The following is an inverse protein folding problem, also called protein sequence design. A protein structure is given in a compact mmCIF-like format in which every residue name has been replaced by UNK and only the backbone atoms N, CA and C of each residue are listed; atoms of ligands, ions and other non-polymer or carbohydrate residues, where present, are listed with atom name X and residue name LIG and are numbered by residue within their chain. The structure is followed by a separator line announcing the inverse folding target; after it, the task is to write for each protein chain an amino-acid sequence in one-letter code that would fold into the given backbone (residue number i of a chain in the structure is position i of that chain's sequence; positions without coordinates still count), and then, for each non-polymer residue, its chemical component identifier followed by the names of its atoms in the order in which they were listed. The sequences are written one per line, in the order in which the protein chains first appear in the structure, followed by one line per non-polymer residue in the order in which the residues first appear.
data_IF_795445186779
#
_entry.id   IF_795445186779
#
_cell.length_a   1.000
_cell.length_b   1.000
_cell.length_c   1.000
_cell.angle_alpha   90.00
_cell.angle_beta   90.00
_cell.angle_gamma   90.00
#
_symmetry.space_group_name_H-M   'P 1'
#
loop_
_entity.id
_entity.type
_entity.pdbx_description
1 polymer ?
#
# COMPACT_ATOMS: atom_id res chain seq x y z
N UNK A 1 48.56 46.64 47.33
CA UNK A 1 48.83 45.72 46.22
C UNK A 1 48.31 44.27 46.77
N UNK A 2 47.13 44.26 45.56
CA UNK A 2 46.15 43.38 45.93
C UNK A 2 46.19 41.93 44.95
N UNK A 3 46.75 41.04 45.72
CA UNK A 3 46.72 39.15 44.67
C UNK A 3 45.27 38.86 44.73
N UNK A 4 45.01 38.71 43.63
CA UNK A 4 43.38 37.90 43.65
C UNK A 4 44.14 36.81 43.34
N UNK A 5 43.49 35.18 44.38
CA UNK A 5 43.56 34.10 43.95
C UNK A 5 42.35 33.60 43.08
N UNK A 6 42.82 33.44 42.20
CA UNK A 6 41.46 32.34 41.16
C UNK A 6 40.88 31.09 41.60
N UNK A 7 40.23 30.66 42.06
CA UNK A 7 39.55 29.49 42.65
C UNK A 7 39.03 29.00 40.58
N UNK A 8 39.25 27.75 40.16
CA UNK A 8 39.37 26.86 39.25
C UNK A 8 38.04 25.82 39.90
N UNK A 9 36.56 26.40 39.32
CA UNK A 9 35.90 25.15 39.62
C UNK A 9 35.68 24.27 38.13
N UNK A 10 35.69 23.16 38.32
CA UNK A 10 35.78 22.21 37.56
C UNK A 10 34.38 22.08 37.27
N UNK A 11 33.76 22.49 35.97
CA UNK A 11 32.09 22.16 36.14
C UNK A 11 32.38 21.21 34.82
N UNK A 12 32.11 19.60 35.70
CA UNK A 12 31.95 18.29 34.58
C UNK A 12 30.51 18.42 33.99
N UNK A 13 30.42 19.19 32.55
CA UNK A 13 29.65 19.20 31.81
C UNK A 13 29.65 18.14 31.37
N UNK A 14 28.19 17.56 31.75
CA UNK A 14 27.56 16.12 31.28
C UNK A 14 27.16 16.63 29.99
N UNK A 15 27.57 15.99 28.36
CA UNK A 15 26.64 16.39 27.33
C UNK A 15 25.54 15.46 27.08
N UNK A 16 24.46 15.93 27.22
CA UNK A 16 23.43 14.84 26.75
C UNK A 16 23.74 15.33 25.19
N UNK A 17 23.90 14.16 24.43
CA UNK A 17 23.78 14.46 23.40
C UNK A 17 22.27 14.21 22.68
N UNK A 18 21.22 15.16 22.90
CA UNK A 18 20.32 15.07 22.03
C UNK A 18 20.33 14.55 21.12
N UNK A 19 20.34 13.11 20.64
CA UNK A 19 19.73 12.26 19.02
C UNK A 19 18.30 13.06 18.74
N UNK A 20 18.82 14.22 18.13
CA UNK A 20 17.36 14.18 17.62
C UNK A 20 17.10 13.21 16.42
N UNK A 21 16.08 12.22 16.17
CA UNK A 21 15.69 11.78 15.13
C UNK A 21 15.13 12.07 14.40
N UNK A 22 15.80 12.99 13.26
CA UNK A 22 15.10 13.21 12.18
C UNK A 22 13.98 12.13 11.44
N UNK A 23 12.69 11.88 12.32
CA UNK A 23 11.66 11.48 10.85
C UNK A 23 12.19 11.38 9.70
N UNK A 24 12.86 10.24 8.96
CA UNK A 24 12.83 10.27 7.84
C UNK A 24 11.20 10.12 7.73
N UNK A 25 11.09 11.53 6.37
CA UNK A 25 9.65 11.01 5.79
C UNK A 25 10.09 9.89 4.62
N UNK A 26 8.54 9.35 4.95
CA UNK A 26 8.53 8.25 4.17
C UNK A 26 8.61 8.46 2.91
N UNK A 27 9.56 7.79 1.74
CA UNK A 27 9.33 7.94 0.81
C UNK A 27 8.55 7.46 -0.28
N UNK A 28 7.55 7.69 -0.89
CA UNK A 28 7.27 7.48 -1.57
C UNK A 28 6.95 7.59 -3.35
N UNK A 29 7.08 6.58 -4.00
CA UNK A 29 7.53 6.63 -5.79
C UNK A 29 6.00 6.10 -6.47
N UNK A 30 5.07 7.27 -6.85
CA UNK A 30 3.80 6.84 -7.68
C UNK A 30 4.25 6.82 -9.09
N UNK A 31 3.30 5.52 -9.74
CA UNK A 31 3.49 4.91 -11.23
C UNK A 31 2.10 4.78 -11.37
N UNK A 32 1.69 5.19 -13.27
CA UNK A 32 0.93 5.35 -13.71
C UNK A 32 1.10 4.02 -14.68
N UNK A 33 1.67 2.77 -14.70
CA UNK A 33 2.35 2.58 -15.91
C UNK A 33 2.30 1.22 -15.12
N UNK A 34 2.02 0.42 -15.25
CA UNK A 34 2.31 -1.44 -15.14
C UNK A 34 3.43 -1.62 -15.33
N UNK A 35 4.28 -1.65 -16.29
CA UNK A 35 5.51 -2.19 -16.49
C UNK A 35 6.20 -1.51 -15.69
N UNK A 36 6.63 -0.07 -15.75
CA UNK A 36 7.31 0.37 -14.85
C UNK A 36 7.56 -0.04 -12.95
N UNK A 37 6.15 0.47 -12.91
CA UNK A 37 6.04 -0.55 -11.35
C UNK A 37 6.39 -1.94 -11.09
N UNK A 38 5.79 -2.73 -12.21
CA UNK A 38 6.48 -4.15 -12.00
C UNK A 38 8.10 -4.52 -12.46
N UNK A 39 8.65 -3.51 -13.26
CA UNK A 39 10.29 -3.51 -13.31
C UNK A 39 10.90 -3.19 -12.05
N UNK A 40 9.96 -2.03 -11.07
CA UNK A 40 10.81 -1.33 -10.29
C UNK A 40 10.80 -2.01 -8.77
N UNK A 41 10.08 -3.06 -8.89
CA UNK A 41 9.75 -4.02 -7.73
C UNK A 41 10.37 -5.40 -7.98
N UNK A 42 10.50 -5.99 -9.24
CA UNK A 42 11.24 -7.05 -9.31
C UNK A 42 12.72 -6.88 -9.25
N UNK A 43 13.42 -5.94 -9.68
CA UNK A 43 14.23 -5.36 -9.68
C UNK A 43 14.72 -4.97 -8.10
N UNK A 44 14.08 -4.67 -6.95
CA UNK A 44 14.40 -3.76 -6.00
C UNK A 44 14.79 -2.71 -6.29
N UNK A 45 14.05 -1.84 -7.50
CA UNK A 45 14.23 -0.65 -7.41
C UNK A 45 13.73 0.64 -6.46
N UNK A 46 14.07 0.94 -5.35
CA UNK A 46 13.43 2.26 -4.05
C UNK A 46 12.87 1.03 -3.26
N UNK A 47 13.80 -0.36 -2.79
CA UNK A 47 13.40 -1.32 -1.95
C UNK A 47 14.48 -1.97 -2.01
N UNK A 48 14.88 -1.90 -0.46
CA UNK A 48 16.45 -2.55 -0.34
C UNK A 48 16.53 -4.50 -1.13
N UNK A 49 15.27 -4.84 -1.51
CA UNK A 49 15.78 -6.41 -1.87
C UNK A 49 14.76 -6.23 -3.53
N UNK A 50 14.81 -7.57 -4.01
CA UNK A 50 14.05 -7.89 -4.95
C UNK A 50 12.91 -8.46 -4.09
N UNK A 51 11.59 -8.12 -4.85
CA UNK A 51 10.45 -8.60 -4.30
C UNK A 51 9.75 -9.34 -4.97
N UNK A 52 8.97 -10.50 -4.58
CA UNK A 52 7.75 -11.20 -5.15
C UNK A 52 6.52 -10.60 -5.54
N UNK A 53 5.99 -10.34 -6.65
CA UNK A 53 4.92 -9.71 -6.73
C UNK A 53 3.81 -10.81 -6.57
N UNK A 54 3.04 -10.66 -5.75
CA UNK A 54 1.65 -11.23 -5.94
C UNK A 54 0.30 -10.75 -6.11
N UNK A 55 -1.08 -11.09 -6.70
CA UNK A 55 -2.07 -10.81 -7.40
C UNK A 55 -3.46 -11.31 -6.73
N UNK A 56 -4.30 -10.27 -6.11
CA UNK A 56 -5.65 -10.48 -6.54
C UNK A 56 -6.31 -9.91 -7.84
N UNK A 57 -7.13 -11.06 -8.42
CA UNK A 57 -8.00 -11.06 -9.10
C UNK A 57 -9.41 -10.81 -9.11
N UNK A 58 -9.74 -10.87 -8.21
CA UNK A 58 -11.47 -11.09 -7.43
C UNK A 58 -12.30 -12.08 -8.21
N UNK A 59 -11.67 -12.71 -8.83
CA UNK A 59 -12.30 -14.23 -9.56
C UNK A 59 -13.05 -15.09 -8.86
N UNK A 60 -12.66 -15.27 -7.60
CA UNK A 60 -12.95 -16.49 -6.56
C UNK A 60 -14.11 -15.46 -5.69
N UNK A 61 -14.40 -14.52 -5.88
CA UNK A 61 -15.46 -13.48 -4.98
C UNK A 61 -16.70 -12.93 -5.99
N UNK A 62 -17.98 -13.47 -5.68
CA UNK A 62 -19.11 -13.24 -6.24
C UNK A 62 -20.38 -12.83 -4.87
N UNK A 63 -20.87 -11.76 -5.27
CA UNK A 63 -22.24 -10.88 -4.92
C UNK A 63 -22.12 -9.95 -3.73
N UNK A 64 -23.09 -9.89 -2.92
CA UNK A 64 -22.94 -8.89 -2.11
C UNK A 64 -22.29 -8.84 -0.62
N UNK A 65 -21.34 -8.01 0.01
CA UNK A 65 -21.12 -8.61 1.08
C UNK A 65 -21.23 -7.31 1.93
N UNK A 66 -21.93 -7.31 2.95
CA UNK A 66 -22.54 -6.39 3.91
C UNK A 66 -21.24 -5.87 4.66
N UNK A 67 -20.51 -6.45 5.09
CA UNK A 67 -19.21 -6.34 5.97
C UNK A 67 -18.17 -6.39 6.13
N UNK A 68 -18.22 -6.01 4.47
CA UNK A 68 -16.58 -5.72 3.93
C UNK A 68 -16.49 -6.79 3.25
N UNK A 69 -15.10 -7.28 2.52
CA UNK A 69 -14.70 -8.46 2.52
C UNK A 69 -12.71 -8.49 2.51
N UNK A 70 -12.67 -9.85 3.42
CA UNK A 70 -11.35 -10.45 3.27
C UNK A 70 -10.83 -11.68 2.64
N UNK A 71 -9.39 -11.52 2.45
CA UNK A 71 -9.02 -12.37 1.32
C UNK A 71 -7.01 -12.58 1.27
N UNK A 72 -7.04 -13.36 0.89
CA UNK A 72 -5.41 -13.45 0.45
C UNK A 72 -4.98 -12.99 -0.73
N UNK A 73 -3.78 -12.67 -0.94
CA UNK A 73 -2.84 -12.36 -2.71
C UNK A 73 -1.97 -13.24 -2.10
N UNK A 74 -1.64 -14.81 -2.30
CA UNK A 74 -0.30 -15.35 -2.00
C UNK A 74 -0.18 -15.12 -0.31
N UNK A 75 0.89 -14.61 0.75
CA UNK A 75 1.06 -14.25 1.66
C UNK A 75 0.57 -13.32 2.76
N UNK A 76 -0.24 -12.39 1.70
CA UNK A 76 -0.87 -10.94 1.85
C UNK A 76 -2.42 -11.05 2.22
N UNK A 77 -2.68 -10.55 3.57
CA UNK A 77 -3.91 -10.33 3.94
C UNK A 77 -4.49 -8.98 3.66
N UNK A 78 -5.57 -9.67 3.02
CA UNK A 78 -5.94 -7.84 2.87
C UNK A 78 -7.72 -7.75 3.02
N UNK A 79 -7.81 -6.59 3.84
CA UNK A 79 -9.58 -6.41 3.64
C UNK A 79 -9.93 -4.95 3.63
N UNK A 80 -11.40 -5.02 2.53
CA UNK A 80 -11.68 -4.32 1.78
C UNK A 80 -13.07 -4.00 2.66
N UNK A 81 -13.41 -2.74 2.68
CA UNK A 81 -14.64 -1.87 3.32
C UNK A 81 -14.94 -0.27 2.04
N UNK A 82 -15.91 -0.07 2.79
CA UNK A 82 -16.10 1.35 2.32
C UNK A 82 -16.15 2.34 3.50
N UNK A 83 -15.46 3.51 3.19
CA UNK A 83 -15.55 4.35 4.20
C UNK A 83 -16.45 5.10 5.31
N UNK A 84 -17.85 4.55 4.42
CA UNK A 84 -19.27 5.48 4.88
C UNK A 84 -19.89 4.42 5.43
N UNK A 85 -20.32 4.38 6.82
CA UNK A 85 -21.44 3.82 7.41
C UNK A 85 -21.29 2.46 7.58
N UNK A 86 -22.66 1.90 8.28
CA UNK A 86 -22.86 0.47 9.01
C UNK A 86 -23.19 -0.22 8.03
N UNK A 87 -23.76 0.58 6.62
CA UNK A 87 -24.89 0.10 5.74
C UNK A 87 -24.49 -0.12 4.19
N UNK A 88 -23.73 0.36 3.74
CA UNK A 88 -22.76 0.12 2.32
C UNK A 88 -21.82 -1.45 2.24
N UNK A 89 -22.86 -1.78 1.52
CA UNK A 89 -22.03 -3.18 1.34
C UNK A 89 -20.88 -3.14 0.17
N UNK A 90 -19.72 -3.75 -0.04
CA UNK A 90 -19.22 -4.47 -1.30
C UNK A 90 -19.98 -5.23 -2.28
N UNK A 91 -19.96 -4.78 -3.61
CA UNK A 91 -20.54 -5.86 -4.54
C UNK A 91 -19.19 -6.48 -5.34
N UNK A 92 -18.69 -7.91 -5.45
CA UNK A 92 -17.91 -8.89 -6.40
C UNK A 92 -18.42 -9.28 -7.30
N UNK A 93 -18.01 -9.23 -8.49
CA UNK A 93 -18.40 -9.59 -9.88
C UNK A 93 -17.38 -10.45 -10.68
N UNK A 94 -17.19 -11.42 -10.84
CA UNK A 94 -15.57 -12.13 -11.14
C UNK A 94 -15.09 -11.46 -12.00
N UNK A 95 -13.83 -11.19 -10.77
CA UNK A 95 -12.45 -10.41 -11.40
C UNK A 95 -12.58 -8.59 -10.85
N UNK A 96 -13.44 -8.31 -10.20
CA UNK A 96 -13.54 -6.94 -9.85
C UNK A 96 -14.01 -6.72 -8.35
N UNK A 97 -14.01 -5.71 -7.96
CA UNK A 97 -14.26 -5.20 -6.33
C UNK A 97 -14.77 -4.30 -6.63
N UNK A 98 -15.82 -3.61 -6.00
CA UNK A 98 -16.38 -2.14 -6.14
C UNK A 98 -17.64 -2.05 -4.56
N UNK A 99 -17.79 -0.73 -4.44
CA UNK A 99 -18.71 -0.59 -3.42
C UNK A 99 -19.99 -0.85 -3.99
N UNK A 100 -21.72 -0.91 -3.00
CA UNK A 100 -22.53 -0.87 -3.28
C UNK A 100 -23.48 0.09 -3.55
N UNK A 101 -22.93 1.64 -3.19
CA UNK A 101 -23.28 3.13 -2.66
C UNK A 101 -22.80 4.21 -3.61
N UNK A 102 -22.72 4.99 -4.57
CA UNK A 102 -22.39 5.52 -4.84
C UNK A 102 -21.72 6.43 -4.31
N UNK A 103 -20.59 7.50 -4.78
CA UNK A 103 -19.55 8.53 -4.31
C UNK A 103 -18.72 8.36 -2.58
N UNK A 104 -19.34 6.28 -2.62
CA UNK A 104 -18.73 6.02 -1.55
C UNK A 104 -17.52 5.74 -1.78
N UNK A 105 -16.01 5.79 -1.29
CA UNK A 105 -14.48 5.26 -1.38
C UNK A 105 -14.69 3.60 -0.62
N UNK A 106 -13.77 3.62 -2.01
CA UNK A 106 -13.23 2.07 -2.02
C UNK A 106 -12.01 2.03 -0.66
N UNK A 107 -11.98 1.26 0.41
CA UNK A 107 -10.67 1.36 1.31
C UNK A 107 -10.38 -0.38 1.20
N UNK A 108 -8.97 -0.23 0.98
CA UNK A 108 -8.43 -1.70 1.51
C UNK A 108 -7.49 -1.08 2.55
N UNK A 109 -7.36 -2.57 3.94
CA UNK A 109 -6.54 -2.28 4.75
C UNK A 109 -5.48 -3.66 4.48
N UNK A 110 -4.49 -3.95 4.79
CA UNK A 110 -3.27 -4.79 4.50
C UNK A 110 -2.54 -5.20 5.64
N UNK A 111 -2.26 -6.39 5.50
CA UNK A 111 -1.66 -7.10 6.64
C UNK A 111 -0.12 -6.70 6.70
N UNK A 112 0.93 -6.29 7.62
CA UNK A 112 2.18 -6.08 7.60
C UNK A 112 3.17 -6.91 6.39
N UNK A 113 4.04 -5.79 6.03
CA UNK A 113 5.30 -6.95 5.07
C UNK A 113 4.65 -6.21 3.42
N UNK A 114 3.92 -5.51 3.21
CA UNK A 114 3.33 -4.73 1.88
C UNK A 114 4.05 -3.39 1.80
N UNK A 115 5.15 -3.35 1.17
CA UNK A 115 5.95 -2.48 0.59
C UNK A 115 5.53 -1.30 -1.10
N UNK A 116 4.90 -2.13 -1.57
CA UNK A 116 4.64 -1.86 -3.15
C UNK A 116 3.13 -2.53 -3.01
N UNK A 117 1.80 -1.50 -3.36
CA UNK A 117 0.94 -1.93 -3.62
C UNK A 117 0.34 -1.39 -5.29
N UNK A 118 -0.02 -1.50 -6.40
CA UNK A 118 -0.55 -1.48 -7.55
C UNK A 118 -2.27 -1.97 -7.71
N UNK A 119 -2.62 -1.59 -8.95
CA UNK A 119 -4.20 -1.74 -8.95
C UNK A 119 -4.92 -1.29 -10.74
N UNK A 120 -5.90 -1.70 -10.89
CA UNK A 120 -6.71 -1.13 -12.12
C UNK A 120 -7.87 -0.64 -11.45
N UNK A 121 -7.74 0.92 -11.16
CA UNK A 121 -8.81 1.40 -10.85
C UNK A 121 -9.72 2.16 -12.08
N UNK A 122 -11.43 1.96 -11.28
CA UNK A 122 -12.14 2.39 -12.24
C UNK A 122 -13.64 2.70 -11.83
N UNK A 123 -14.11 3.84 -12.48
CA UNK A 123 -15.54 4.04 -12.14
C UNK A 123 -16.62 3.06 -13.08
N UNK A 124 -17.60 2.54 -12.43
CA UNK A 124 -18.50 1.95 -13.06
C UNK A 124 -19.95 2.67 -12.76
N UNK A 125 -21.07 2.51 -13.75
CA UNK A 125 -22.34 3.19 -13.07
C UNK A 125 -23.10 2.20 -13.29
N UNK A 126 -24.44 2.20 -12.64
CA UNK A 126 -25.26 1.49 -11.60
C UNK A 126 -25.45 -0.20 -12.55
N UNK A 127 -25.47 0.05 -13.68
CA UNK A 127 -25.61 -1.07 -14.81
C UNK A 127 -24.39 -2.11 -15.04
N UNK A 128 -23.26 -1.48 -14.36
CA UNK A 128 -21.72 -2.16 -14.05
C UNK A 128 -21.16 -1.87 -15.52
N UNK A 129 -21.57 -0.68 -16.09
CA UNK A 129 -20.50 -0.63 -17.50
C UNK A 129 -19.42 0.59 -16.67
N UNK A 130 -18.28 -0.12 -17.34
CA UNK A 130 -16.88 0.69 -16.88
C UNK A 130 -17.59 2.15 -17.57
N UNK A 131 -17.17 3.53 -16.91
CA UNK A 131 -17.28 5.07 -17.36
C UNK A 131 -16.17 5.84 -17.06
N UNK A 132 -16.16 6.53 -17.85
CA UNK A 132 -14.95 8.03 -17.48
C UNK A 132 -15.66 8.57 -16.31
N UNK A 133 -14.51 8.67 -15.48
CA UNK A 133 -14.41 9.38 -14.54
C UNK A 133 -12.55 10.16 -14.05
N UNK A 134 -12.43 10.96 -13.31
CA UNK A 134 -11.44 11.68 -12.57
C UNK A 134 -11.46 10.11 -11.33
N UNK A 135 -10.78 9.47 -10.97
CA UNK A 135 -10.37 8.30 -10.35
C UNK A 135 -8.86 8.78 -9.42
N UNK A 136 -9.23 8.70 -7.59
CA UNK A 136 -8.52 8.63 -6.89
C UNK A 136 -7.72 8.25 -6.38
N UNK A 137 -6.36 7.79 -6.22
CA UNK A 137 -6.23 6.49 -5.17
C UNK A 137 -5.00 7.04 -4.14
N UNK A 138 -5.65 6.48 -3.06
CA UNK A 138 -4.93 7.15 -2.26
C UNK A 138 -3.73 6.20 -0.94
N UNK A 139 -2.85 7.08 -0.23
CA UNK A 139 -2.34 5.95 0.88
C UNK A 139 -2.72 6.43 1.91
N UNK A 140 -2.61 5.72 2.90
CA UNK A 140 -2.64 6.62 4.66
C UNK A 140 -1.70 7.65 4.61
N UNK A 141 -0.24 7.35 4.90
CA UNK A 141 0.15 9.22 4.62
C UNK A 141 0.18 10.60 3.63
N UNK A 142 -1.26 9.96 2.81
CA UNK A 142 -1.85 10.99 2.03
C UNK A 142 -1.08 10.94 0.57
N UNK A 143 -0.13 10.47 0.40
CA UNK A 143 0.47 9.79 -1.17
C UNK A 143 -0.82 9.73 -1.88
N UNK A 144 -0.94 10.40 -3.34
CA UNK A 144 -2.28 9.93 -4.23
C UNK A 144 -1.40 10.20 -5.35
N UNK A 145 -2.52 9.26 -6.21
CA UNK A 145 -2.23 9.35 -7.64
C UNK A 145 -3.52 9.85 -8.36
N UNK A 146 -3.99 10.59 -8.88
CA UNK A 146 -5.06 11.02 -9.62
C UNK A 146 -5.15 11.05 -11.06
N UNK A 147 -5.80 10.11 -11.91
CA UNK A 147 -5.93 10.00 -13.37
C UNK A 147 -7.67 10.12 -13.73
N UNK A 148 -7.47 10.72 -14.91
CA UNK A 148 -8.71 10.56 -15.87
C UNK A 148 -8.97 8.96 -16.32
N UNK A 149 -9.72 8.28 -16.17
CA UNK A 149 -9.58 6.99 -16.35
C UNK A 149 -10.78 6.84 -17.45
N UNK A 150 -10.92 6.61 -18.75
CA UNK A 150 -11.30 5.96 -19.47
C UNK A 150 -12.53 4.95 -19.42
N UNK A 151 -13.05 4.13 -20.58
CA UNK A 151 -13.52 3.19 -20.20
C UNK A 151 -12.74 1.38 -19.96
N UNK A 152 -11.66 2.02 -19.79
CA UNK A 152 -11.07 0.51 -19.86
C UNK A 152 -10.20 0.72 -18.62
N UNK A 153 -10.78 2.16 -17.61
CA UNK A 153 -9.60 2.15 -16.46
C UNK A 153 -8.37 2.54 -16.48
N UNK A 154 -8.40 2.81 -14.95
CA UNK A 154 -6.76 3.89 -15.40
C UNK A 154 -5.30 2.63 -14.09
N UNK A 155 -4.22 2.25 -14.31
CA UNK A 155 -3.18 1.82 -13.41
C UNK A 155 -2.60 2.75 -12.25
N UNK A 156 -2.83 2.38 -11.58
CA UNK A 156 -1.94 3.50 -10.31
C UNK A 156 -1.52 2.52 -9.43
N UNK A 157 0.19 2.35 -9.46
CA UNK A 157 0.94 1.92 -8.15
C UNK A 157 1.51 3.03 -7.36
N UNK A 158 2.06 2.04 -6.03
CA UNK A 158 2.80 3.19 -4.99
C UNK A 158 4.13 2.20 -4.82
N UNK A 159 5.33 3.02 -4.34
CA UNK A 159 6.34 1.74 -3.78
C UNK A 159 6.80 2.70 -2.41
N UNK A 160 6.78 2.34 -1.92
CA UNK A 160 7.29 2.82 -0.18
C UNK A 160 8.49 2.46 0.59
N UNK A 161 9.59 3.27 0.99
CA UNK A 161 10.37 2.39 1.68
C UNK A 161 9.96 1.93 3.32
N UNK A 162 8.60 2.28 3.45
CA UNK A 162 7.97 1.85 4.72
C UNK A 162 6.84 1.38 4.30
N UNK A 163 6.28 0.58 5.47
CA UNK A 163 5.15 -0.46 4.84
C UNK A 163 3.73 0.25 4.79
N UNK A 164 3.28 0.01 3.53
CA UNK A 164 1.89 0.64 3.10
C UNK A 164 0.54 -0.19 3.93
N UNK A 165 -0.01 0.35 4.80
CA UNK A 165 -1.51 -0.61 5.25
C UNK A 165 -2.57 0.18 4.89
N UNK A 166 -2.89 0.84 3.93
CA UNK A 166 -4.17 1.56 3.22
C UNK A 166 -3.81 1.64 1.88
N UNK A 167 -4.80 1.85 1.39
CA UNK A 167 -5.02 2.02 -0.12
C UNK A 167 -6.76 2.17 0.25
N UNK A 168 -6.77 3.33 -0.98
CA UNK A 168 -8.38 4.46 -0.89
C UNK A 168 -8.39 4.61 -1.82
N UNK A 169 -9.74 3.94 -2.51
CA UNK A 169 -10.60 4.32 -4.03
C UNK A 169 -11.21 5.38 -3.58
N UNK A 170 -11.09 6.40 -4.55
CA UNK A 170 -12.31 7.44 -4.45
C UNK A 170 -12.25 8.27 -6.15
N UNK A 171 -13.78 8.23 -6.70
CA UNK A 171 -14.23 8.52 -8.02
C UNK A 171 -14.86 10.19 -7.89
N UNK A 172 -14.33 10.98 -8.80
CA UNK A 172 -15.34 12.09 -8.85
C UNK A 172 -16.13 12.18 -10.09
N UNK A 173 -17.20 12.08 -10.38
CA UNK A 173 -17.82 12.49 -11.38
C UNK A 173 -17.51 13.25 -12.43
N UNK A 174 -17.13 12.97 -13.73
CA UNK A 174 -16.95 13.97 -15.12
C UNK A 174 -18.63 13.96 -15.58
N UNK A 175 -19.39 13.82 -15.13
CA UNK A 175 -20.66 13.29 -16.14
C UNK A 175 -21.89 13.38 -14.80
N UNK A 176 -22.93 13.63 -15.37
CA UNK A 176 -24.07 13.81 -14.53
C UNK A 176 -24.76 12.59 -13.97
N UNK A 177 -23.65 11.32 -13.73
CA UNK A 177 -24.38 10.26 -13.50
C UNK A 177 -23.56 9.92 -12.34
N UNK A 178 -23.93 8.34 -11.54
CA UNK A 178 -23.77 8.06 -10.27
C UNK A 178 -22.61 6.64 -10.47
N UNK A 179 -21.35 7.35 -9.68
CA UNK A 179 -20.26 6.96 -10.00
C UNK A 179 -20.03 5.89 -8.47
N UNK A 180 -19.35 4.55 -9.18
CA UNK A 180 -18.56 3.58 -7.87
C UNK A 180 -17.55 3.33 -8.52
N UNK A 181 -16.68 3.76 -6.98
CA UNK A 181 -14.78 3.20 -7.04
C UNK A 181 -15.40 1.87 -7.62
N UNK A 182 -14.34 1.01 -8.12
CA UNK A 182 -13.86 -0.08 -8.39
C UNK A 182 -12.33 -0.33 -8.74
N UNK A 183 -11.87 -2.16 -8.66
CA UNK A 183 -10.95 -2.22 -8.67
C UNK A 183 -10.54 -3.74 -9.55
N UNK A 184 -9.73 -3.80 -10.50
CA UNK A 184 -9.53 -4.70 -11.11
C UNK A 184 -7.92 -5.58 -10.70
N UNK A 185 -7.26 -6.52 -10.57
CA UNK A 185 -5.81 -6.79 -10.64
C UNK A 185 -5.27 -5.65 -9.43
N UNK A 186 -5.63 -6.31 -8.22
CA UNK A 186 -4.71 -5.62 -7.00
C UNK A 186 -3.56 -6.52 -6.85
N UNK A 187 -2.19 -5.87 -7.35
CA UNK A 187 -0.94 -6.00 -7.10
C UNK A 187 -0.34 -5.87 -5.25
N UNK A 188 0.62 -6.78 -4.70
CA UNK A 188 1.41 -6.22 -3.90
C UNK A 188 2.64 -6.89 -4.36
N UNK A 189 3.74 -6.17 -3.75
CA UNK A 189 5.03 -6.34 -3.75
C UNK A 189 5.78 -6.68 -2.20
N UNK A 190 6.06 -8.18 -2.21
CA UNK A 190 6.55 -8.43 -0.54
C UNK A 190 7.68 -8.57 -0.49
N UNK A 191 8.38 -8.11 0.53
CA UNK A 191 9.77 -8.66 0.89
C UNK A 191 9.74 -9.67 1.23
N UNK A 192 10.49 -11.17 0.59
CA UNK A 192 10.33 -12.24 1.56
C UNK A 192 11.29 -11.87 3.10
N UNK A 193 9.94 -12.48 3.97
CA UNK A 193 10.13 -12.51 5.67
C UNK A 193 11.74 -13.49 5.86
N UNK A 194 12.91 -12.35 6.33
CA UNK A 194 14.09 -12.80 6.59
C UNK A 194 14.28 -14.31 7.31
N UNK A 195 13.16 -14.69 7.47
CA UNK A 195 13.41 -16.08 8.75
C UNK A 195 13.63 -17.45 7.74
N UNK A 196 13.16 -17.31 6.30
CA UNK A 196 13.02 -18.22 5.33
C UNK A 196 14.92 -18.42 4.79
N UNK A 197 15.22 -17.13 4.46
CA UNK A 197 16.74 -17.29 4.31
C UNK A 197 17.65 -17.42 5.49
N UNK A 198 16.96 -17.77 6.47
CA UNK A 198 17.96 -17.37 8.25
C UNK A 198 17.74 -18.93 7.98
N UNK A 199 16.51 -19.80 8.11
CA UNK A 199 16.38 -21.09 8.07
C UNK A 199 16.88 -22.10 6.97
N UNK A 200 17.52 -21.31 5.38
CA UNK A 200 17.94 -22.24 4.80
C UNK A 200 19.48 -22.17 4.53
N UNK A 201 19.93 -21.20 5.42
CA UNK A 201 21.21 -20.75 5.78
C UNK A 201 21.75 -21.46 6.86
N UNK A 202 20.49 -21.73 7.82
CA UNK A 202 21.14 -22.95 9.46
C UNK A 202 21.07 -24.21 8.21
N UNK A 203 20.23 -24.58 7.68
CA UNK A 203 20.26 -25.95 7.25
C UNK A 203 21.12 -26.06 6.40
N UNK A 204 22.05 -25.22 5.56
CA UNK A 204 22.94 -25.69 5.03
C UNK A 204 24.15 -26.03 5.63
N UNK A 205 23.85 -25.12 6.78
CA UNK A 205 25.64 -25.91 7.83
C UNK A 205 25.50 -26.67 8.27
N UNK A 206 24.05 -27.05 9.13
CA UNK A 206 24.31 -28.38 9.68
C UNK A 206 24.41 -29.47 9.05
N UNK A 207 23.80 -29.24 7.64
CA UNK A 207 24.09 -30.37 6.03
C UNK A 207 25.83 -30.27 6.36
N UNK A 208 26.72 -29.80 6.17
CA UNK A 208 27.88 -29.17 6.22
C UNK A 208 28.88 -29.97 7.39
N UNK A 209 27.96 -29.88 8.61
CA UNK A 209 28.84 -30.29 9.88
C UNK A 209 28.42 -31.99 9.71
N UNK A 210 27.89 -32.90 8.88
CA UNK A 210 27.77 -34.04 8.90
C UNK A 210 28.29 -35.00 7.91
N UNK A 211 29.36 -34.58 7.74
CA UNK A 211 30.58 -34.86 6.34
C UNK A 211 32.12 -34.74 7.00
#
# INVERSE_FOLDING_TARGET
MKSSLCASAFLSGVLVSAFIASSADASVSVFQQHSAWTYCVENGILMSQPNQIVKENFNSYSGVYANGLTGNAGPIQWTASNTFGTTSSLIANSGWLSTTAPDHELKFTFAPGVFAVAGNFFSRDAGFNIIPALVGVFLADGTSSLQNVSSQGGFSGFISDIAITQLVVSVAAQSTGVNYPAVNNLYFGVVPAPGAAALLGLAALISRRRR
#
